data_IF_546982185412
#
_entry.id   IF_546982185412
#
_cell.length_a   1.000
_cell.length_b   1.000
_cell.length_c   1.000
_cell.angle_alpha   90.00
_cell.angle_beta   90.00
_cell.angle_gamma   90.00
#
_symmetry.space_group_name_H-M   'P 1'
#
loop_
_entity.id
_entity.type
_entity.pdbx_description
1 polymer ?
#
# COMPACT_ATOMS: atom_id res chain seq x y z
N UNK A 1 -15.92 -0.45 -25.77
CA UNK A 1 -15.27 -1.96 -24.16
C UNK A 1 -15.64 -1.41 -22.95
N UNK A 2 -16.67 -1.57 -22.70
CA UNK A 2 -16.59 -1.80 -20.79
C UNK A 2 -15.33 -2.28 -20.69
N UNK A 3 -14.60 -1.39 -19.82
CA UNK A 3 -13.43 -2.01 -18.83
C UNK A 3 -13.94 -2.98 -17.85
N UNK A 4 -13.35 -4.49 -18.11
CA UNK A 4 -13.97 -5.16 -16.85
C UNK A 4 -13.01 -5.40 -15.82
N UNK A 5 -13.15 -4.52 -14.77
CA UNK A 5 -13.01 -3.82 -13.60
C UNK A 5 -12.50 -5.33 -12.46
N UNK A 6 -13.16 -6.37 -12.89
CA UNK A 6 -13.46 -7.62 -11.93
C UNK A 6 -11.97 -8.15 -12.25
N UNK A 7 -11.91 -8.60 -13.86
CA UNK A 7 -10.95 -9.50 -14.38
C UNK A 7 -9.44 -8.48 -13.89
N UNK A 8 -9.51 -7.39 -13.96
CA UNK A 8 -7.99 -6.33 -14.11
C UNK A 8 -7.71 -6.46 -12.46
N UNK A 9 -8.55 -6.21 -11.64
CA UNK A 9 -8.65 -6.24 -10.30
C UNK A 9 -7.74 -7.62 -9.84
N UNK A 10 -8.77 -8.98 -10.32
CA UNK A 10 -8.36 -10.33 -9.98
C UNK A 10 -6.85 -10.40 -10.35
N UNK A 11 -6.14 -10.06 -11.50
CA UNK A 11 -5.19 -10.53 -11.77
C UNK A 11 -4.16 -9.50 -12.10
N UNK A 12 -4.06 -7.83 -11.10
CA UNK A 12 -3.68 -7.18 -10.33
C UNK A 12 -3.56 -8.10 -8.78
N UNK A 13 -4.27 -7.88 -8.07
CA UNK A 13 -4.42 -9.06 -6.38
C UNK A 13 -3.11 -10.11 -6.38
N UNK A 14 -3.88 -10.80 -8.25
CA UNK A 14 -2.97 -12.32 -7.96
C UNK A 14 -1.82 -12.07 -8.22
N UNK A 15 -1.40 -11.15 -9.36
CA UNK A 15 0.22 -10.87 -9.18
C UNK A 15 0.81 -10.54 -8.15
N UNK A 16 0.14 -9.53 -7.33
CA UNK A 16 0.74 -9.06 -5.76
C UNK A 16 0.93 -9.66 -5.24
N UNK A 17 0.13 -10.88 -4.99
CA UNK A 17 0.36 -12.28 -3.85
C UNK A 17 1.24 -13.09 -4.15
N UNK A 18 1.00 -13.27 -5.59
CA UNK A 18 2.40 -14.11 -5.84
C UNK A 18 4.22 -13.56 -5.30
N UNK A 19 3.92 -12.50 -5.91
CA UNK A 19 5.26 -11.34 -5.37
C UNK A 19 5.19 -11.55 -4.36
N UNK A 20 4.42 -10.97 -3.13
CA UNK A 20 4.73 -11.63 -2.07
C UNK A 20 5.12 -12.76 -1.35
N UNK A 21 4.07 -13.87 -1.50
CA UNK A 21 4.23 -15.43 -1.09
C UNK A 21 5.79 -15.68 -2.13
N UNK A 22 6.53 -15.24 -2.96
CA UNK A 22 7.50 -15.23 -3.21
C UNK A 22 8.59 -14.90 -2.65
N UNK A 23 8.51 -13.73 -2.14
CA UNK A 23 9.10 -12.73 -1.24
C UNK A 23 9.23 -13.23 0.08
N UNK A 24 8.32 -14.29 0.80
CA UNK A 24 8.22 -14.35 2.01
C UNK A 24 8.80 -15.92 2.01
N UNK A 25 9.11 -16.58 0.68
CA UNK A 25 9.65 -17.91 0.82
C UNK A 25 11.08 -17.83 0.68
N UNK A 26 11.50 -16.50 -0.05
CA UNK A 26 13.28 -16.19 -0.27
C UNK A 26 13.45 -15.67 1.59
N UNK A 27 12.92 -15.16 2.16
CA UNK A 27 13.18 -14.85 3.49
C UNK A 27 13.37 -16.15 4.55
N UNK A 28 12.57 -17.13 4.14
CA UNK A 28 12.08 -18.11 4.71
C UNK A 28 13.54 -18.94 4.90
N UNK A 29 13.95 -18.63 3.54
CA UNK A 29 15.41 -19.66 3.08
C UNK A 29 16.37 -19.49 3.60
N UNK A 30 16.39 -17.77 3.35
CA UNK A 30 17.84 -16.93 4.40
C UNK A 30 17.86 -17.63 5.63
N UNK A 31 16.77 -17.12 6.41
CA UNK A 31 16.69 -17.34 7.78
C UNK A 31 17.23 -18.83 8.26
N UNK A 32 17.02 -20.04 6.98
CA UNK A 32 16.91 -21.14 7.49
C UNK A 32 18.48 -21.14 7.33
N UNK A 33 19.13 -20.79 5.85
CA UNK A 33 20.51 -20.87 6.06
C UNK A 33 21.18 -20.49 7.08
N UNK A 34 20.98 -19.06 7.66
CA UNK A 34 21.44 -18.80 8.05
C UNK A 34 21.66 -19.32 9.86
N UNK A 35 20.19 -19.64 10.16
CA UNK A 35 20.18 -20.64 11.06
C UNK A 35 21.06 -22.14 11.16
N UNK A 36 21.40 -22.62 9.95
CA UNK A 36 22.26 -23.35 9.91
C UNK A 36 24.30 -22.97 9.84
N UNK A 37 24.39 -22.25 9.60
CA UNK A 37 25.66 -21.20 9.42
C UNK A 37 26.00 -21.88 7.29
N UNK A 38 24.78 -21.84 6.82
CA UNK A 38 25.26 -21.64 5.66
C UNK A 38 24.93 -20.16 4.79
N UNK A 39 25.89 -19.97 4.00
CA UNK A 39 25.92 -18.59 3.56
C UNK A 39 24.79 -18.59 2.57
N UNK A 40 23.91 -17.64 2.18
CA UNK A 40 22.99 -17.65 1.50
C UNK A 40 23.29 -17.27 0.16
N UNK A 41 24.00 -16.18 -0.33
CA UNK A 41 24.33 -16.23 -1.67
C UNK A 41 24.51 -16.96 -2.38
N UNK A 42 24.74 -17.55 -2.38
CA UNK A 42 24.76 -18.81 -3.37
C UNK A 42 23.75 -20.07 -3.44
N UNK A 43 22.45 -19.64 -2.91
CA UNK A 43 20.94 -20.83 -2.47
C UNK A 43 20.96 -20.99 -3.81
N UNK A 44 20.53 -22.27 -3.93
CA UNK A 44 20.01 -22.40 -5.56
C UNK A 44 18.97 -22.53 -5.30
N UNK A 45 17.62 -22.42 -4.74
CA UNK A 45 16.49 -22.58 -4.51
C UNK A 45 15.93 -20.80 -4.87
N UNK A 46 17.25 -20.13 -4.47
CA UNK A 46 16.96 -18.17 -4.24
C UNK A 46 16.99 -17.91 -5.47
N UNK A 47 18.58 -18.31 -6.18
CA UNK A 47 19.31 -17.77 -7.42
C UNK A 47 18.69 -18.34 -8.48
N UNK A 48 18.73 -20.03 -8.81
CA UNK A 48 18.77 -20.43 -9.63
C UNK A 48 20.19 -21.41 -9.68
N UNK A 49 20.60 -21.94 -11.15
CA UNK A 49 21.22 -22.81 -11.42
C UNK A 49 21.45 -22.44 -12.89
N UNK A 50 22.94 -22.19 -13.42
CA UNK A 50 23.54 -22.16 -14.70
C UNK A 50 24.13 -23.01 -14.90
N UNK A 51 24.11 -23.74 -16.22
CA UNK A 51 25.07 -24.54 -16.72
C UNK A 51 26.35 -24.17 -16.69
N UNK A 52 27.02 -25.13 -17.44
CA UNK A 52 28.77 -24.39 -17.94
C UNK A 52 29.08 -23.52 -19.31
N UNK A 53 27.46 -23.68 -20.01
CA UNK A 53 27.50 -23.25 -21.02
C UNK A 53 26.86 -21.72 -21.07
N UNK A 54 26.43 -21.30 -19.46
CA UNK A 54 25.47 -20.04 -18.97
C UNK A 54 23.67 -20.29 -19.51
N UNK A 55 23.73 -21.46 -20.40
CA UNK A 55 22.09 -21.74 -20.14
C UNK A 55 21.51 -21.53 -18.57
N UNK A 56 20.26 -21.50 -18.41
CA UNK A 56 19.72 -21.61 -17.40
C UNK A 56 18.90 -23.08 -16.96
N UNK A 57 19.98 -23.81 -16.23
CA UNK A 57 19.89 -25.38 -15.57
C UNK A 57 18.50 -25.48 -14.49
N UNK A 58 18.40 -24.46 -13.37
CA UNK A 58 17.35 -24.41 -12.65
C UNK A 58 16.57 -22.67 -12.88
N UNK A 59 15.82 -22.43 -12.49
CA UNK A 59 15.15 -20.94 -12.21
C UNK A 59 15.14 -21.01 -10.74
N UNK A 60 15.56 -19.85 -9.98
CA UNK A 60 15.22 -19.67 -8.96
C UNK A 60 14.14 -18.70 -8.52
N UNK A 61 14.14 -18.09 -7.21
CA UNK A 61 12.99 -17.28 -6.91
C UNK A 61 13.08 -16.20 -7.45
N UNK A 62 14.34 -15.92 -7.25
CA UNK A 62 14.28 -14.50 -7.46
C UNK A 62 14.16 -14.10 -8.87
N UNK A 63 13.98 -14.54 -10.24
CA UNK A 63 13.81 -15.07 -11.29
C UNK A 63 12.19 -15.00 -11.17
N UNK A 64 11.61 -15.80 -11.08
CA UNK A 64 10.03 -15.85 -10.69
C UNK A 64 9.24 -14.34 -10.15
N UNK A 65 10.28 -13.83 -9.26
CA UNK A 65 10.03 -12.71 -8.48
C UNK A 65 10.20 -11.53 -9.27
N UNK A 66 11.19 -11.51 -10.61
CA UNK A 66 11.02 -10.88 -11.38
C UNK A 66 9.94 -10.68 -12.36
N UNK A 67 9.48 -11.69 -12.61
CA UNK A 67 8.24 -12.39 -13.81
C UNK A 67 7.24 -11.63 -12.81
N UNK A 68 6.85 -11.66 -11.70
CA UNK A 68 5.70 -11.25 -10.95
C UNK A 68 5.44 -9.66 -10.99
N UNK A 69 6.77 -9.03 -10.94
CA UNK A 69 6.99 -7.45 -11.12
C UNK A 69 6.61 -7.19 -12.48
N UNK A 70 7.08 -7.90 -13.25
CA UNK A 70 6.58 -7.82 -14.51
C UNK A 70 5.52 -7.84 -15.09
N UNK A 71 5.14 -8.41 -14.71
CA UNK A 71 2.97 -9.09 -14.69
C UNK A 71 2.61 -7.32 -13.73
N UNK A 72 2.88 -6.99 -12.62
CA UNK A 72 2.28 -5.78 -11.99
C UNK A 72 2.23 -4.62 -12.90
N UNK A 73 3.76 -4.61 -13.11
CA UNK A 73 3.86 -3.87 -14.19
C UNK A 73 2.99 -2.99 -15.47
N UNK A 74 2.84 -4.69 -16.40
CA UNK A 74 1.91 -4.84 -17.37
C UNK A 74 0.15 -3.79 -16.90
N UNK A 75 0.39 -4.70 -15.55
CA UNK A 75 -1.38 -4.25 -15.30
C UNK A 75 -1.14 -3.25 -15.18
N UNK A 76 -0.67 -2.20 -14.14
CA UNK A 76 -0.61 -1.05 -13.99
C UNK A 76 -0.59 0.28 -14.83
N UNK A 77 -0.15 0.36 -16.47
CA UNK A 77 -0.53 0.62 -17.44
C UNK A 77 -1.73 0.58 -17.67
N UNK A 78 -2.68 0.26 -17.23
CA UNK A 78 -4.27 0.32 -17.71
C UNK A 78 -4.78 1.20 -17.10
N UNK A 79 -3.64 1.62 -15.63
CA UNK A 79 -4.65 3.10 -14.55
C UNK A 79 -3.76 4.29 -15.00
N UNK A 80 -4.64 5.41 -15.09
CA UNK A 80 -3.77 6.77 -16.03
C UNK A 80 -3.10 6.79 -14.07
N UNK A 81 -3.70 6.73 -12.96
CA UNK A 81 -2.69 7.53 -12.17
C UNK A 81 -1.18 6.54 -12.06
N UNK A 82 -1.37 5.37 -12.60
CA UNK A 82 0.05 4.98 -12.91
C UNK A 82 0.66 5.77 -13.91
N UNK A 83 0.50 5.64 -15.65
CA UNK A 83 1.19 6.47 -16.21
C UNK A 83 1.43 7.58 -16.24
N UNK A 84 0.81 8.68 -15.97
CA UNK A 84 0.56 10.24 -15.87
C UNK A 84 1.47 10.23 -14.32
N UNK A 85 1.44 9.54 -13.34
CA UNK A 85 1.80 10.28 -12.21
C UNK A 85 2.92 9.27 -11.58
N UNK A 86 2.40 7.91 -11.24
CA UNK A 86 2.96 7.11 -10.29
C UNK A 86 4.46 6.59 -10.89
N UNK A 87 4.64 6.07 -12.01
CA UNK A 87 6.09 6.05 -12.55
C UNK A 87 7.08 7.19 -12.77
N UNK A 88 6.43 8.36 -12.81
CA UNK A 88 7.12 9.10 -12.64
C UNK A 88 7.83 10.08 -10.76
N UNK A 89 7.51 9.08 -10.00
CA UNK A 89 7.88 9.32 -8.75
C UNK A 89 8.94 8.46 -8.60
N UNK A 90 10.14 9.21 -7.93
CA UNK A 90 11.87 8.10 -7.77
C UNK A 90 11.47 7.54 -6.61
N UNK A 91 11.59 6.55 -6.50
CA UNK A 91 11.43 5.16 -5.56
C UNK A 91 10.01 4.37 -5.49
N UNK A 92 9.11 5.10 -6.51
CA UNK A 92 7.78 4.05 -6.56
C UNK A 92 7.86 2.87 -7.70
N UNK A 93 8.39 2.10 -7.45
CA UNK A 93 8.17 0.54 -8.38
C UNK A 93 6.77 -0.26 -8.43
N UNK A 94 6.69 -0.50 -9.87
CA UNK A 94 5.38 -1.40 -10.46
C UNK A 94 4.72 -2.21 -8.76
N UNK A 95 5.92 -2.45 -7.72
CA UNK A 95 5.30 -3.50 -6.66
C UNK A 95 4.79 -2.73 -5.63
N UNK A 96 5.15 -1.27 -5.15
CA UNK A 96 4.77 -0.53 -4.34
C UNK A 96 3.75 0.23 -4.92
N UNK A 97 3.61 0.50 -6.07
CA UNK A 97 2.40 1.30 -7.06
C UNK A 97 1.39 0.21 -7.17
N UNK A 98 1.35 -0.85 -7.67
CA UNK A 98 0.63 -2.18 -7.61
C UNK A 98 -0.12 -2.45 -6.32
N UNK A 99 0.53 -2.52 -5.05
CA UNK A 99 -0.12 -3.00 -3.55
C UNK A 99 -0.40 -1.69 -3.41
N UNK A 100 -0.33 -0.37 -3.81
CA UNK A 100 -1.18 0.67 -3.58
C UNK A 100 -2.47 0.75 -4.33
N UNK A 101 -2.48 1.13 -5.47
CA UNK A 101 -3.81 1.10 -6.77
C UNK A 101 -4.23 -0.59 -6.26
N UNK A 102 -4.08 -1.63 -6.09
CA UNK A 102 -4.75 -2.73 -5.77
C UNK A 102 -5.80 -2.31 -4.35
N UNK A 103 -4.91 -1.64 -3.86
CA UNK A 103 -5.73 -1.35 -1.94
C UNK A 103 -6.80 -0.37 -2.14
N UNK A 104 -6.27 0.90 -2.86
CA UNK A 104 -7.24 1.91 -3.54
C UNK A 104 -8.73 1.77 -4.00
N UNK A 105 -8.63 1.06 -5.60
CA UNK A 105 -9.35 0.96 -5.97
C UNK A 105 -10.67 -0.07 -5.50
N UNK A 106 -9.52 -1.47 -5.10
CA UNK A 106 -10.38 -2.66 -5.21
C UNK A 106 -10.63 -2.81 -4.07
N UNK A 107 -11.89 -3.56 -3.06
CA UNK A 107 -12.67 -4.29 -2.25
C UNK A 107 -12.77 -5.43 -2.42
N UNK A 108 -11.93 -6.78 -1.87
CA UNK A 108 -12.29 -7.76 -1.97
C UNK A 108 -13.08 -8.39 -0.78
N UNK A 109 -14.53 -9.05 -1.28
CA UNK A 109 -15.42 -9.16 -0.19
C UNK A 109 -15.30 -10.70 -0.52
N UNK A 110 -15.15 -11.29 0.71
CA UNK A 110 -15.37 -13.25 0.27
C UNK A 110 -16.65 -13.42 0.19
N UNK A 111 -16.71 -14.54 -0.63
CA UNK A 111 -18.17 -14.97 -1.17
C UNK A 111 -18.03 -16.44 -0.73
N UNK A 112 -19.16 -17.01 -0.57
CA UNK A 112 -19.50 -18.28 -0.24
C UNK A 112 -19.16 -18.97 -1.58
N UNK A 113 -18.43 -20.21 -1.14
CA UNK A 113 -17.83 -21.18 -2.86
C UNK A 113 -19.24 -21.79 -3.50
N UNK A 114 -20.54 -21.93 -2.50
CA UNK A 114 -21.40 -22.88 -2.89
C UNK A 114 -22.51 -21.92 -3.43
N UNK A 115 -23.28 -20.55 -2.65
CA UNK A 115 -24.08 -19.90 -3.24
C UNK A 115 -23.99 -18.54 -3.88
N UNK A 116 -22.32 -17.98 -3.93
CA UNK A 116 -22.09 -16.72 -4.43
C UNK A 116 -22.49 -15.23 -2.80
N UNK A 117 -22.85 -15.74 -2.03
CA UNK A 117 -23.20 -14.79 -0.56
C UNK A 117 -21.98 -14.19 0.01
N UNK A 118 -22.28 -13.01 0.19
CA UNK A 118 -20.99 -12.58 1.17
C UNK A 118 -20.90 -13.57 2.13
N UNK A 119 -19.47 -13.15 2.88
CA UNK A 119 -19.64 -14.06 4.12
C UNK A 119 -19.06 -13.60 5.40
N UNK A 120 -19.98 -13.36 6.63
CA UNK A 120 -19.89 -13.02 7.33
C UNK A 120 -18.21 -12.56 8.16
N UNK A 121 -18.14 -12.10 9.46
CA UNK A 121 -16.42 -11.62 10.23
C UNK A 121 -15.95 -12.68 10.26
N UNK A 122 -16.62 -13.96 10.28
CA UNK A 122 -16.39 -14.61 11.20
C UNK A 122 -16.07 -16.24 9.53
N UNK A 123 -16.25 -15.52 8.63
CA UNK A 123 -16.08 -16.34 7.33
C UNK A 123 -17.11 -17.73 7.51
N UNK A 124 -18.18 -17.63 7.82
CA UNK A 124 -19.70 -18.57 7.76
C UNK A 124 -20.56 -18.01 6.40
N UNK A 125 -21.31 -18.89 6.08
CA UNK A 125 -22.29 -18.00 5.06
C UNK A 125 -23.98 -18.43 6.06
N UNK A 126 -24.17 -17.04 5.99
CA UNK A 126 -25.48 -17.39 6.21
C UNK A 126 -26.68 -17.77 6.13
N UNK A 127 -26.70 -18.20 4.53
CA UNK A 127 -27.83 -19.05 3.47
C UNK A 127 -27.18 -20.61 3.89
N UNK A 128 -25.82 -20.74 3.91
CA UNK A 128 -25.70 -21.96 3.53
C UNK A 128 -25.18 -22.83 4.89
N UNK A 129 -25.02 -22.10 5.88
CA UNK A 129 -24.62 -22.73 7.33
C UNK A 129 -23.53 -23.27 7.50
N UNK A 130 -22.50 -22.84 6.16
CA UNK A 130 -20.91 -23.68 6.42
C UNK A 130 -20.20 -22.53 6.56
N UNK A 131 -18.96 -22.91 7.73
CA UNK A 131 -17.86 -21.92 7.64
C UNK A 131 -17.09 -22.07 6.85
N UNK A 132 -16.45 -21.01 6.23
CA UNK A 132 -15.32 -21.35 4.99
C UNK A 132 -14.03 -22.24 5.44
N UNK A 133 -14.07 -22.57 6.57
CA UNK A 133 -12.46 -23.36 6.72
C UNK A 133 -12.54 -24.59 6.40
N UNK A 134 -13.86 -25.02 5.64
CA UNK A 134 -14.48 -26.53 5.53
C UNK A 134 -14.56 -26.67 3.74
N UNK A 135 -14.56 -25.67 2.64
CA UNK A 135 -15.04 -25.46 1.70
C UNK A 135 -14.06 -25.12 0.68
N UNK A 136 -13.00 -25.11 0.96
CA UNK A 136 -11.86 -24.80 0.08
C UNK A 136 -11.04 -23.55 -0.47
N UNK A 137 -11.23 -23.52 -1.15
CA UNK A 137 -10.33 -22.01 -1.73
C UNK A 137 -11.86 -20.90 -1.71
N UNK A 138 -11.01 -19.99 -0.88
CA UNK A 138 -11.92 -18.63 -0.96
C UNK A 138 -12.44 -17.89 -2.11
N UNK A 139 -13.56 -17.62 -2.28
CA UNK A 139 -13.70 -17.09 -3.47
C UNK A 139 -13.84 -15.43 -3.28
N UNK A 140 -13.60 -14.42 -4.00
CA UNK A 140 -13.94 -13.06 -3.67
C UNK A 140 -14.96 -12.78 -4.81
N UNK A 141 -15.87 -11.92 -4.58
CA UNK A 141 -16.48 -10.59 -5.24
C UNK A 141 -15.64 -8.93 -5.25
N UNK A 142 -15.15 -8.75 -6.05
CA UNK A 142 -14.74 -7.31 -6.55
C UNK A 142 -15.49 -6.05 -6.22
N UNK A 143 -15.71 -5.29 -5.04
CA UNK A 143 -16.26 -3.78 -5.35
C UNK A 143 -15.12 -2.48 -5.91
N UNK A 144 -15.51 -1.84 -6.24
CA UNK A 144 -14.62 -0.88 -6.20
C UNK A 144 -14.66 0.13 -5.21
N UNK A 145 -13.58 0.66 -4.46
CA UNK A 145 -13.74 1.30 -3.04
C UNK A 145 -13.96 2.69 -3.58
N UNK A 146 -14.50 3.65 -2.81
CA UNK A 146 -14.41 4.84 -2.93
C UNK A 146 -14.12 5.82 -1.80
N UNK A 147 -13.28 6.66 -1.91
CA UNK A 147 -12.42 7.62 -0.42
C UNK A 147 -12.85 9.23 -0.88
N UNK A 148 -14.03 9.26 -0.33
CA UNK A 148 -14.61 10.51 -0.75
C UNK A 148 -14.04 11.87 0.08
N UNK A 149 -13.19 11.38 0.68
CA UNK A 149 -11.94 12.55 1.20
C UNK A 149 -10.70 12.19 2.01
N UNK A 150 -9.65 13.00 1.78
CA UNK A 150 -8.09 11.94 2.10
C UNK A 150 -8.14 11.82 3.68
N UNK A 151 -9.07 12.18 4.01
CA UNK A 151 -8.80 11.66 5.77
C UNK A 151 -9.56 9.82 5.75
N UNK A 152 -10.45 9.70 5.27
CA UNK A 152 -11.20 8.27 4.90
C UNK A 152 -9.78 7.45 4.52
N UNK A 153 -9.16 7.81 3.04
CA UNK A 153 -7.98 7.44 2.85
C UNK A 153 -6.76 6.90 4.15
N UNK A 154 -6.71 7.93 4.36
CA UNK A 154 -5.57 7.94 5.62
C UNK A 154 -5.92 7.03 6.95
N UNK A 155 -7.15 7.09 7.07
CA UNK A 155 -7.84 6.02 8.10
C UNK A 155 -7.50 4.89 7.59
N UNK A 156 -8.12 4.72 6.28
CA UNK A 156 -7.76 3.08 6.15
C UNK A 156 -5.99 2.57 5.78
N UNK A 157 -5.80 3.71 5.28
CA UNK A 157 -4.23 3.41 5.53
C UNK A 157 -3.29 3.30 6.81
N UNK A 158 -4.20 2.98 7.95
CA UNK A 158 -3.75 3.20 8.94
C UNK A 158 -3.01 4.31 9.69
N UNK A 159 -3.28 5.80 8.90
CA UNK A 159 -2.53 6.87 9.25
C UNK A 159 -3.85 7.85 10.48
N UNK A 160 -4.64 7.25 11.32
CA UNK A 160 -5.31 7.77 12.05
C UNK A 160 -4.77 7.63 13.39
N UNK A 161 -5.39 8.29 14.66
CA UNK A 161 -5.02 8.11 15.76
C UNK A 161 -6.57 8.29 16.58
N UNK A 162 -6.33 6.79 17.73
CA UNK A 162 -7.48 6.49 18.29
C UNK A 162 -7.25 6.54 19.68
N UNK A 163 -7.44 7.16 20.06
CA UNK A 163 -7.53 7.87 21.63
C UNK A 163 -5.45 7.86 22.13
N UNK A 164 -5.18 8.77 21.32
CA UNK A 164 -3.84 9.58 21.46
C UNK A 164 -2.82 8.34 20.98
N UNK A 165 -3.44 7.26 20.23
CA UNK A 165 -2.51 5.93 19.68
C UNK A 165 -2.88 5.67 18.16
N UNK A 166 -1.90 5.05 17.33
CA UNK A 166 -1.87 4.83 16.19
C UNK A 166 -2.40 2.77 15.93
N UNK A 167 -3.38 2.90 15.48
CA UNK A 167 -3.61 1.36 15.25
C UNK A 167 -2.12 0.45 15.25
N UNK A 168 -2.23 -0.42 15.86
CA UNK A 168 -1.07 -1.70 15.52
C UNK A 168 -1.78 -2.66 15.70
N UNK A 169 -1.22 -4.04 15.16
CA UNK A 169 -1.63 -5.39 15.16
C UNK A 169 -1.96 -5.85 17.32
N UNK A 170 -0.69 -5.48 17.65
CA UNK A 170 -0.61 -5.54 19.27
C UNK A 170 -2.01 -4.90 20.17
N UNK A 171 -2.25 -3.66 19.71
CA UNK A 171 -3.27 -2.77 20.75
C UNK A 171 -4.52 -3.30 19.60
N UNK A 172 -4.78 -3.30 18.59
CA UNK A 172 -6.41 -3.64 18.01
C UNK A 172 -7.65 -3.83 18.20
N UNK A 173 -6.76 -5.19 19.06
CA UNK A 173 -8.15 -5.77 20.43
C UNK A 173 -8.65 -4.87 21.08
N UNK A 174 -7.62 -3.85 21.64
CA UNK A 174 -7.98 -2.99 22.87
C UNK A 174 -8.73 -1.72 22.13
N UNK A 175 -8.29 -1.49 21.21
CA UNK A 175 -8.56 -0.42 20.25
C UNK A 175 -10.25 -0.65 19.46
N UNK A 176 -10.77 -1.74 19.64
CA UNK A 176 -11.81 -2.67 18.91
C UNK A 176 -12.97 -1.80 19.30
N UNK A 177 -13.30 -0.92 20.06
CA UNK A 177 -14.06 -0.37 20.62
C UNK A 177 -14.36 1.21 20.81
N UNK A 178 -14.14 1.73 19.86
CA UNK A 178 -14.60 3.18 20.01
C UNK A 178 -16.05 2.74 20.57
N UNK A 179 -16.81 4.63 20.68
CA UNK A 179 -17.72 4.46 21.91
C UNK A 179 -19.02 4.05 21.32
N UNK A 180 -19.16 3.96 19.85
CA UNK A 180 -20.09 3.36 18.93
C UNK A 180 -20.01 1.67 18.52
N UNK A 181 -18.74 1.07 19.35
CA UNK A 181 -18.28 -0.30 19.25
C UNK A 181 -18.01 -1.26 17.55
N UNK A 182 -18.10 -0.28 16.82
CA UNK A 182 -17.42 0.05 15.06
C UNK A 182 -16.14 -0.57 15.15
N UNK A 183 -15.80 -1.77 14.53
CA UNK A 183 -14.66 -2.33 13.95
C UNK A 183 -14.07 -1.16 13.08
N UNK A 184 -12.82 -0.71 13.82
CA UNK A 184 -11.65 0.47 12.74
C UNK A 184 -11.65 -0.32 11.57
N UNK A 185 -12.06 -0.30 10.50
CA UNK A 185 -11.73 -1.33 8.95
C UNK A 185 -10.49 -0.31 8.63
N UNK A 186 -9.49 -0.66 8.84
CA UNK A 186 -8.27 -0.33 8.32
C UNK A 186 -7.35 -1.24 7.95
N UNK A 187 -6.49 -1.09 6.94
CA UNK A 187 -5.43 -2.22 6.08
C UNK A 187 -4.63 -2.43 7.08
N UNK A 188 -4.02 -3.31 7.20
CA UNK A 188 -2.66 -3.81 7.82
C UNK A 188 -1.35 -3.64 6.41
N UNK A 189 -2.01 -4.02 5.13
CA UNK A 189 -0.95 -3.90 4.31
C UNK A 189 -0.78 -2.72 4.15
N UNK A 190 -2.10 -1.68 3.58
CA UNK A 190 -1.75 -0.08 3.35
C UNK A 190 -0.63 0.68 4.61
N UNK A 191 -0.83 -0.21 6.05
CA UNK A 191 0.35 0.29 6.91
C UNK A 191 1.79 0.08 6.60
N UNK A 192 1.33 -0.99 5.92
CA UNK A 192 3.09 -2.04 5.70
C UNK A 192 3.88 -1.35 4.16
N UNK A 193 2.63 -0.97 3.71
CA UNK A 193 3.24 0.07 2.33
C UNK A 193 4.08 1.44 3.11
N UNK A 194 3.36 2.11 3.73
CA UNK A 194 4.04 2.62 4.89
C UNK A 194 5.43 2.75 4.71
N UNK A 195 5.95 1.59 5.71
CA UNK A 195 7.00 1.35 5.59
C UNK A 195 8.03 0.75 4.31
N UNK A 196 7.60 0.22 3.30
CA UNK A 196 8.15 -0.02 2.20
C UNK A 196 8.19 1.07 1.53
N UNK A 197 7.25 1.87 1.46
CA UNK A 197 7.94 3.47 0.89
C UNK A 197 8.95 4.44 2.05
N UNK A 198 8.83 4.28 3.06
CA UNK A 198 10.08 4.92 4.01
C UNK A 198 11.24 3.87 3.18
N UNK A 199 11.57 2.66 3.21
CA UNK A 199 12.65 2.15 3.01
C UNK A 199 12.92 1.96 1.44
N UNK A 200 11.96 2.42 0.54
CA UNK A 200 12.63 2.70 -0.76
C UNK A 200 13.01 4.59 -0.76
N UNK A 201 12.60 4.84 -0.70
CA UNK A 201 12.21 6.63 -0.59
C UNK A 201 13.90 7.27 -0.13
N UNK A 202 14.29 6.02 0.89
CA UNK A 202 14.89 7.22 1.77
C UNK A 202 16.76 6.28 1.19
N UNK A 203 16.48 4.99 0.33
CA UNK A 203 17.90 5.13 -0.49
C UNK A 203 18.28 5.92 -1.83
N UNK A 204 16.61 6.96 -2.14
CA UNK A 204 16.72 7.87 -3.20
C UNK A 204 17.69 9.25 -3.13
N UNK A 205 18.08 9.88 -3.71
CA UNK A 205 18.94 11.23 -3.68
C UNK A 205 18.45 12.07 -3.47
N UNK A 206 19.29 12.86 -2.62
CA UNK A 206 18.73 13.96 -1.59
C UNK A 206 17.72 15.30 -2.50
N UNK A 207 17.63 14.84 -3.62
CA UNK A 207 17.05 15.60 -4.62
C UNK A 207 15.35 14.97 -4.53
N UNK A 208 15.37 13.87 -4.27
CA UNK A 208 13.35 13.31 -3.99
C UNK A 208 12.82 14.03 -3.00
N UNK A 209 11.68 14.62 -3.76
CA UNK A 209 10.72 15.59 -2.86
C UNK A 209 10.29 15.39 -1.72
N UNK A 210 10.09 13.79 -1.56
CA UNK A 210 9.36 13.32 -0.59
C UNK A 210 10.74 12.88 0.57
N UNK A 211 12.07 12.98 0.30
CA UNK A 211 12.80 12.17 1.47
C UNK A 211 13.29 13.84 1.49
N UNK A 212 13.31 14.90 0.52
CA UNK A 212 13.29 16.40 1.45
C UNK A 212 12.78 16.69 2.29
N UNK A 213 11.20 16.65 1.94
CA UNK A 213 10.28 17.02 3.17
C UNK A 213 10.48 15.94 4.22
N UNK A 214 10.60 14.81 4.28
CA UNK A 214 10.99 14.26 5.43
C UNK A 214 12.01 14.67 6.23
N UNK A 215 13.49 14.87 5.67
CA UNK A 215 14.33 15.75 6.53
C UNK A 215 13.72 16.64 6.87
N UNK A 216 13.13 17.59 6.31
CA UNK A 216 12.55 19.09 6.79
C UNK A 216 11.65 18.90 7.98
N UNK A 217 10.78 17.90 7.94
CA UNK A 217 10.20 17.59 9.36
C UNK A 217 10.82 16.70 10.06
N UNK A 218 12.13 16.16 10.15
CA UNK A 218 12.79 15.76 11.00
C UNK A 218 13.48 16.95 11.64
N UNK A 219 13.67 18.01 10.98
CA UNK A 219 14.95 18.79 11.92
C UNK A 219 13.30 19.92 12.87
N UNK A 220 12.27 19.78 11.83
CA UNK A 220 11.10 20.58 12.99
C UNK A 220 10.78 19.84 14.15
N UNK A 221 10.62 18.24 13.92
CA UNK A 221 10.57 17.28 15.08
C UNK A 221 11.81 17.77 16.52
N UNK A 222 13.00 17.55 15.92
CA UNK A 222 14.11 17.98 16.84
C UNK A 222 13.67 19.28 17.56
N UNK A 223 13.04 20.01 17.21
CA UNK A 223 12.63 21.26 17.73
C UNK A 223 11.54 21.26 18.60
N UNK A 224 10.47 20.87 18.24
CA UNK A 224 9.14 20.43 18.81
C UNK A 224 9.27 19.55 20.01
N UNK A 225 9.83 18.19 19.88
CA UNK A 225 9.93 17.27 20.42
C UNK A 225 10.95 16.82 20.87
N UNK A 226 12.13 17.93 21.55
CA UNK A 226 13.27 17.35 22.18
C UNK A 226 13.40 16.36 23.02
N UNK A 227 12.67 16.00 23.73
CA UNK A 227 12.92 14.98 24.50
C UNK A 227 12.13 13.02 24.41
N UNK A 228 11.62 13.21 22.84
CA UNK A 228 11.57 12.21 21.92
C UNK A 228 12.63 11.46 21.60
N UNK A 229 13.02 9.77 21.20
CA UNK A 229 13.77 9.54 21.22
C UNK A 229 14.73 9.68 19.35
N UNK A 230 15.14 9.39 19.24
CA UNK A 230 15.92 10.07 17.70
C UNK A 230 14.86 9.27 16.72
N UNK A 231 15.10 7.51 17.04
CA UNK A 231 14.49 6.98 16.75
C UNK A 231 13.01 7.52 16.25
N UNK A 232 12.10 7.71 17.37
CA UNK A 232 10.73 8.25 17.01
C UNK A 232 10.60 9.38 16.54
N UNK A 233 11.62 10.34 16.32
CA UNK A 233 11.44 11.28 15.53
C UNK A 233 11.58 11.44 14.40
N UNK A 234 12.41 10.91 13.85
CA UNK A 234 12.68 9.78 12.56
C UNK A 234 11.40 9.46 11.98
N UNK A 235 10.56 8.07 12.60
CA UNK A 235 9.43 7.65 12.30
C UNK A 235 8.36 8.09 12.17
N UNK A 236 8.53 9.80 13.03
CA UNK A 236 6.98 10.88 12.88
C UNK A 236 7.55 11.63 11.71
N UNK A 237 8.64 12.00 11.40
CA UNK A 237 8.51 12.72 9.95
C UNK A 237 8.72 11.69 8.61
N UNK A 238 8.99 10.58 8.55
CA UNK A 238 8.71 9.58 7.87
C UNK A 238 6.96 9.22 7.84
N UNK A 239 6.34 9.11 8.76
CA UNK A 239 4.91 9.53 8.81
C UNK A 239 4.36 10.25 7.84
N UNK A 240 4.64 11.64 8.74
CA UNK A 240 4.10 12.71 7.62
C UNK A 240 4.75 13.11 6.26
N UNK A 241 5.84 12.30 5.83
CA UNK A 241 5.91 12.39 4.54
C UNK A 241 5.06 11.14 3.76
N UNK A 242 4.89 10.29 4.12
CA UNK A 242 3.77 9.26 3.64
C UNK A 242 2.40 9.95 3.95
N UNK A 243 2.28 10.35 4.45
CA UNK A 243 0.72 10.38 4.36
C UNK A 243 0.35 12.25 3.33
N UNK A 244 1.99 13.14 3.20
CA UNK A 244 1.54 13.76 2.17
C UNK A 244 1.60 12.91 0.82
N UNK A 245 2.41 11.94 0.54
CA UNK A 245 2.68 11.05 -0.86
C UNK A 245 1.34 10.36 -0.86
N UNK A 246 0.33 9.95 0.34
CA UNK A 246 -0.95 10.03 0.10
C UNK A 246 -2.47 10.85 -0.57
N UNK A 247 -1.96 11.89 0.27
CA UNK A 247 -3.04 13.31 -0.28
C UNK A 247 -2.58 13.41 -1.54
N UNK A 248 -1.25 13.38 -2.15
CA UNK A 248 -0.77 13.37 -3.36
C UNK A 248 -2.11 12.45 -4.43
N UNK A 249 -1.73 11.39 -4.17
CA UNK A 249 -1.80 10.11 -4.92
C UNK A 249 -3.67 10.65 -4.90
N UNK A 250 -4.45 10.96 -4.16
CA UNK A 250 -5.63 11.27 -4.11
C UNK A 250 -6.21 12.12 -4.84
N UNK A 251 -5.63 13.64 -4.85
CA UNK A 251 -5.36 14.47 -5.48
C UNK A 251 -5.72 14.01 -6.94
N UNK A 252 -3.95 13.73 -7.26
CA UNK A 252 -3.78 12.94 -8.53
C UNK A 252 -5.25 12.59 -9.32
N UNK A 253 -5.60 11.76 -8.27
CA UNK A 253 -6.81 10.29 -8.87
C UNK A 253 -7.65 10.77 -9.21
N UNK A 254 -8.58 12.17 -8.27
CA UNK A 254 -9.77 12.81 -8.49
C UNK A 254 -9.16 13.63 -9.76
N UNK A 255 -7.88 14.35 -9.84
CA UNK A 255 -7.92 15.23 -11.38
C UNK A 255 -7.70 14.20 -12.06
N UNK A 256 -7.47 13.32 -12.40
CA UNK A 256 -7.47 12.45 -13.89
C UNK A 256 -8.73 11.82 -14.02
N UNK A 257 -9.97 11.67 -13.15
CA UNK A 257 -11.27 10.91 -12.76
C UNK A 257 -12.01 11.78 -13.20
N UNK A 258 -12.06 13.28 -13.32
CA UNK A 258 -12.51 14.28 -12.82
C UNK A 258 -13.91 14.77 -11.42
N UNK A 259 -13.06 14.00 -10.36
CA UNK A 259 -13.99 13.73 -9.10
C UNK A 259 -13.84 14.98 -8.14
N UNK A 260 -15.31 15.31 -7.77
CA UNK A 260 -14.92 16.32 -7.29
C UNK A 260 -13.74 16.18 -5.88
N UNK A 261 -12.76 17.32 -5.69
CA UNK A 261 -11.91 17.53 -4.29
C UNK A 261 -12.30 17.96 -3.49
N UNK A 262 -12.85 17.56 -2.14
CA UNK A 262 -13.03 18.17 -0.58
C UNK A 262 -12.10 18.82 0.03
N UNK A 263 -11.98 20.01 0.33
CA UNK A 263 -10.98 20.61 0.73
C UNK A 263 -10.72 20.01 2.03
N UNK A 264 -9.22 20.09 2.63
CA UNK A 264 -8.81 19.26 3.38
C UNK A 264 -9.16 19.91 4.81
N UNK A 265 -9.70 18.90 6.07
CA UNK A 265 -10.15 19.56 7.36
C UNK A 265 -9.72 20.68 7.89
N UNK A 266 -8.26 20.52 7.51
CA UNK A 266 -7.36 21.56 8.45
C UNK A 266 -7.99 23.01 8.23
N UNK A 267 -8.21 23.16 6.67
CA UNK A 267 -8.38 24.16 6.10
C UNK A 267 -9.60 24.68 6.25
N UNK A 268 -10.60 23.49 6.21
CA UNK A 268 -12.32 23.81 6.19
C UNK A 268 -11.96 24.25 7.85
N UNK A 269 -11.70 23.49 8.77
CA UNK A 269 -12.11 23.80 10.42
C UNK A 269 -10.95 24.22 11.09
N UNK A 270 -9.75 23.97 10.34
CA UNK A 270 -7.98 24.19 11.13
C UNK A 270 -7.98 25.87 11.34
N UNK A 271 -8.10 26.41 10.36
CA UNK A 271 -7.95 27.73 10.32
C UNK A 271 -6.67 27.95 9.26
N UNK A 272 -6.02 26.91 8.38
CA UNK A 272 -4.93 26.42 7.76
C UNK A 272 -5.49 27.59 6.55
N UNK A 273 -4.57 28.36 5.91
CA UNK A 273 -4.55 29.20 4.24
C UNK A 273 -4.60 27.63 3.05
N UNK A 274 -5.27 27.74 2.54
CA UNK A 274 -5.58 27.20 1.40
C UNK A 274 -3.61 26.98 0.51
N UNK A 275 -3.00 28.35 0.55
CA UNK A 275 -1.70 28.41 0.19
C UNK A 275 -0.95 27.12 0.55
N UNK A 276 -1.07 26.57 1.78
CA UNK A 276 -0.49 25.85 3.18
C UNK A 276 -0.47 24.22 2.09
N UNK A 277 -1.51 24.11 1.21
CA UNK A 277 -1.45 22.74 0.89
C UNK A 277 -0.55 22.89 -0.19
N UNK A 278 0.25 21.48 -0.18
CA UNK A 278 1.27 20.98 -1.13
C UNK A 278 0.86 20.42 -2.32
N UNK A 279 1.15 21.02 -3.20
CA UNK A 279 0.75 20.49 -4.46
C UNK A 279 1.45 18.83 -4.86
N UNK A 280 0.89 18.24 -5.55
CA UNK A 280 1.56 16.64 -5.81
C UNK A 280 2.83 16.48 -6.39
N UNK A 281 3.91 16.59 -5.73
CA UNK A 281 5.26 16.48 -6.32
C UNK A 281 5.06 15.36 -7.89
N UNK A 282 6.07 15.59 -8.39
CA UNK A 282 6.05 15.02 -10.24
C UNK A 282 5.14 14.60 -10.82
N UNK A 283 3.71 15.58 -10.62
CA UNK A 283 2.86 15.44 -11.33
C UNK A 283 2.64 16.91 -12.53
N UNK A 284 2.62 16.66 -13.83
CA UNK A 284 2.81 17.54 -14.68
C UNK A 284 1.26 18.04 -15.04
N UNK A 285 0.16 17.75 -15.07
CA UNK A 285 -1.55 18.14 -15.05
C UNK A 285 -1.27 19.52 -14.15
N UNK A 286 -1.97 20.07 -15.16
CA UNK A 286 -2.87 21.67 -14.79
C UNK A 286 -3.53 21.16 -13.56
N UNK A 287 -3.45 21.56 -12.38
CA UNK A 287 -4.70 21.66 -11.22
C UNK A 287 -5.48 23.26 -11.48
N UNK A 288 -6.82 22.56 -12.20
CA UNK A 288 -7.65 24.22 -12.16
C UNK A 288 -7.88 24.85 -10.76
N UNK A 289 -7.46 26.04 -10.66
CA UNK A 289 -7.48 26.57 -9.85
C UNK A 289 -9.07 26.34 -9.18
N UNK A 290 -8.50 25.85 -7.69
CA UNK A 290 -9.80 25.22 -6.60
C UNK A 290 -10.46 26.43 -6.33
N UNK A 291 -10.62 27.67 -6.93
CA UNK A 291 -11.35 28.93 -6.12
C UNK A 291 -12.45 28.93 -7.33
N UNK A 292 -13.57 28.54 -7.24
CA UNK A 292 -14.61 29.01 -7.98
C UNK A 292 -15.95 28.56 -6.20
#
# INVERSE_FOLDING_TARGET
METNWNEIANELNYAVKNYTGITKQIVQIMNRAHAYGIDPAHEPLIYGKTAKDGSPKMQGLESLKGVAARKILRILKDFPIWSEWLENVPGIGPVIGGQLVALYYFKNIPVCSKCGHDLDDDFSCPICVVKAKGQGVLKFRIELRDFPTISSFWHFMGRHVINGKMPTKGNIKKLKADESGKLVDWSFLGKKLGYDFKESINKMSNTNKYKAYAEKRKRYREETHPDASKGHRHNMAWNESWKLFLSHFWQVDHILSGAEMTQPWCVQHGGHDESSIIQPYYFNGEMEDMAA
#
